data_IF_287190499560
#
_entry.id   IF_287190499560
#
_cell.length_a   1.000
_cell.length_b   1.000
_cell.length_c   1.000
_cell.angle_alpha   90.00
_cell.angle_beta   90.00
_cell.angle_gamma   90.00
#
_symmetry.space_group_name_H-M   'P 1'
#
loop_
_entity.id
_entity.type
_entity.pdbx_description
1 polymer ?
#
# COMPACT_ATOMS: atom_id res chain seq x y z
N UNK A 1 23.70 -14.77 -3.98
CA UNK A 1 22.51 -14.52 -4.04
C UNK A 1 22.08 -15.51 -3.24
N UNK A 2 21.33 -15.49 -1.78
CA UNK A 2 20.37 -15.92 -1.08
C UNK A 2 19.09 -16.34 -1.05
N UNK A 3 18.76 -17.62 -1.53
CA UNK A 3 17.30 -17.76 -1.96
C UNK A 3 16.63 -18.36 -0.26
N UNK A 4 15.77 -16.80 0.23
CA UNK A 4 14.63 -16.82 1.02
C UNK A 4 13.76 -17.96 1.15
N UNK A 5 13.92 -18.74 2.26
CA UNK A 5 13.08 -19.91 2.20
C UNK A 5 11.49 -19.27 2.85
N UNK A 6 10.26 -19.64 1.70
CA UNK A 6 9.08 -19.67 2.07
C UNK A 6 8.89 -20.76 3.40
N UNK A 7 9.17 -20.14 4.43
CA UNK A 7 8.46 -21.04 5.67
C UNK A 7 7.14 -20.82 6.01
N UNK A 8 6.55 -21.88 5.95
CA UNK A 8 5.32 -21.74 6.37
C UNK A 8 4.72 -21.74 7.87
N UNK A 9 4.63 -20.78 8.01
CA UNK A 9 3.23 -20.69 9.62
C UNK A 9 3.91 -19.44 10.33
N UNK A 10 4.91 -18.78 10.42
CA UNK A 10 5.20 -17.65 11.52
C UNK A 10 6.10 -16.43 11.00
N UNK A 11 4.90 -15.55 10.76
CA UNK A 11 5.31 -13.80 11.23
C UNK A 11 5.56 -13.78 12.39
N UNK A 12 6.41 -12.47 12.52
CA UNK A 12 6.58 -11.67 13.66
C UNK A 12 6.03 -10.58 13.36
N UNK A 13 5.43 -9.94 14.81
CA UNK A 13 4.91 -8.88 14.87
C UNK A 13 5.28 -8.14 15.90
N UNK A 14 6.30 -6.90 16.20
CA UNK A 14 7.18 -6.11 16.54
C UNK A 14 6.62 -4.49 16.51
N UNK A 15 5.84 -4.11 17.78
CA UNK A 15 5.54 -2.87 17.87
C UNK A 15 6.40 -1.72 17.91
N UNK A 16 6.10 -0.78 17.03
CA UNK A 16 6.55 0.31 16.94
C UNK A 16 6.67 1.16 17.41
N UNK A 17 5.41 1.75 18.20
CA UNK A 17 5.18 2.94 19.17
C UNK A 17 3.94 2.69 19.94
N UNK A 18 3.79 3.05 21.54
CA UNK A 18 3.08 2.29 22.14
C UNK A 18 1.30 2.61 21.72
N UNK A 19 0.98 3.65 21.27
CA UNK A 19 0.07 4.05 20.97
C UNK A 19 -0.36 3.44 19.26
N UNK A 20 0.84 3.44 18.21
CA UNK A 20 0.09 3.04 16.83
C UNK A 20 1.23 2.23 16.36
N UNK A 21 0.70 1.27 15.03
CA UNK A 21 1.88 0.75 14.48
C UNK A 21 2.68 0.00 14.69
N UNK A 22 2.92 -1.68 13.98
CA UNK A 22 3.79 -2.87 14.30
C UNK A 22 4.12 -3.05 12.84
N UNK A 23 5.55 -3.48 12.80
CA UNK A 23 6.14 -3.71 11.66
C UNK A 23 6.19 -5.33 12.00
N UNK A 24 5.92 -5.63 10.52
CA UNK A 24 5.53 -7.17 10.22
C UNK A 24 6.74 -8.21 9.57
N UNK A 25 7.78 -9.23 9.89
CA UNK A 25 8.13 -9.60 9.52
C UNK A 25 8.35 -11.25 8.90
N UNK A 26 9.18 -11.89 8.33
CA UNK A 26 8.64 -13.20 8.11
C UNK A 26 7.86 -13.53 7.32
N UNK A 27 7.76 -12.65 6.31
CA UNK A 27 7.17 -12.66 5.33
C UNK A 27 7.02 -12.13 3.94
N UNK A 28 6.78 -13.00 2.32
CA UNK A 28 7.29 -12.23 1.18
C UNK A 28 6.01 -11.96 0.62
N UNK A 29 5.96 -10.89 0.48
CA UNK A 29 5.04 -10.00 0.34
C UNK A 29 4.46 -10.81 -1.59
N UNK A 30 5.44 -10.95 -2.43
CA UNK A 30 5.63 -11.16 -3.53
C UNK A 30 5.16 -12.49 -4.39
N UNK A 31 4.63 -13.59 -3.35
CA UNK A 31 4.09 -14.49 -2.99
C UNK A 31 2.71 -14.44 -2.72
N UNK A 32 2.13 -15.61 -3.13
CA UNK A 32 0.85 -16.05 -2.49
C UNK A 32 0.71 -16.29 -0.96
N UNK A 33 -0.20 -16.04 -0.22
CA UNK A 33 -0.30 -16.11 1.11
C UNK A 33 -1.01 -16.82 1.55
N UNK A 34 -0.75 -17.66 2.49
CA UNK A 34 -2.00 -18.79 2.93
C UNK A 34 -2.81 -18.20 3.73
N UNK A 35 -4.01 -18.14 3.93
CA UNK A 35 -5.44 -17.66 4.73
C UNK A 35 -5.16 -17.44 6.07
N UNK A 36 -4.29 -18.84 6.63
CA UNK A 36 -3.83 -18.48 8.01
C UNK A 36 -2.30 -17.49 8.36
N UNK A 37 -1.78 -17.00 7.00
CA UNK A 37 -0.67 -15.97 7.18
C UNK A 37 -1.18 -15.20 7.04
N UNK A 38 -2.82 -14.53 6.11
CA UNK A 38 -3.70 -13.50 6.00
C UNK A 38 -4.25 -12.69 6.89
N UNK A 39 -4.84 -14.19 7.87
CA UNK A 39 -5.63 -13.85 9.30
C UNK A 39 -4.77 -13.04 10.09
N UNK A 40 -3.53 -13.83 10.38
CA UNK A 40 -2.77 -13.28 11.34
C UNK A 40 -2.39 -11.54 11.22
N UNK A 41 -1.85 -11.74 9.29
CA UNK A 41 -1.46 -9.82 9.57
C UNK A 41 -2.69 -8.96 9.50
N UNK A 42 -4.22 -9.75 9.07
CA UNK A 42 -5.43 -8.93 9.55
C UNK A 42 -5.86 -8.34 10.52
N UNK A 43 -5.68 -9.85 11.95
CA UNK A 43 -5.53 -9.76 13.14
C UNK A 43 -4.59 -8.41 13.54
N UNK A 44 -3.10 -8.40 13.19
CA UNK A 44 -2.40 -7.70 13.65
C UNK A 44 -2.52 -5.71 13.13
N UNK A 45 -3.56 -5.58 12.27
CA UNK A 45 -3.58 -4.75 11.19
C UNK A 45 -4.94 -3.86 12.37
N UNK A 46 -5.68 -4.77 13.00
CA UNK A 46 -6.61 -4.34 13.37
C UNK A 46 -6.28 -3.66 15.00
N UNK A 47 -5.08 -4.84 15.44
CA UNK A 47 -4.66 -4.17 17.10
C UNK A 47 -3.61 -2.96 16.64
N UNK A 48 -3.00 -2.86 15.49
CA UNK A 48 -1.87 -1.78 15.34
C UNK A 48 -2.09 -0.31 14.46
N UNK A 49 -3.06 -0.59 13.65
CA UNK A 49 -3.41 0.67 12.84
C UNK A 49 -3.18 0.85 12.04
N UNK A 50 -1.70 0.53 11.56
CA UNK A 50 -0.38 0.78 10.32
C UNK A 50 0.38 -0.51 10.54
N UNK A 51 0.48 -0.71 9.43
CA UNK A 51 1.74 -2.32 9.54
C UNK A 51 2.42 -1.47 8.47
N UNK A 52 3.87 -1.99 9.20
CA UNK A 52 4.85 -2.11 8.30
C UNK A 52 5.89 -3.15 7.55
N UNK A 53 6.03 -3.40 6.31
CA UNK A 53 6.71 -4.19 6.03
C UNK A 53 7.82 -3.70 5.07
N UNK A 54 8.85 -4.03 5.50
CA UNK A 54 10.39 -3.84 4.78
C UNK A 54 10.64 -4.76 3.90
N UNK A 55 12.04 -4.81 3.18
CA UNK A 55 13.10 -5.10 2.17
C UNK A 55 11.59 -5.99 1.20
N UNK A 56 10.57 -5.37 1.25
CA UNK A 56 10.01 -6.47 -0.01
C UNK A 56 10.15 -5.37 -1.18
N UNK A 57 10.02 -6.65 -2.59
CA UNK A 57 10.12 -5.75 -3.94
C UNK A 57 8.86 -6.49 -4.93
N UNK A 58 8.56 -5.65 -5.17
CA UNK A 58 7.21 -5.87 -5.36
C UNK A 58 6.60 -5.25 -6.85
N UNK A 59 5.85 -5.93 -7.53
CA UNK A 59 5.47 -5.90 -9.03
C UNK A 59 3.87 -5.32 -8.51
N UNK A 60 3.56 -4.38 -9.95
CA UNK A 60 2.35 -4.02 -9.52
C UNK A 60 1.11 -5.08 -9.25
N UNK A 61 1.13 -6.13 -9.88
CA UNK A 61 0.05 -7.59 -9.62
C UNK A 61 0.86 -7.96 -8.12
N UNK A 62 1.84 -7.76 -7.97
CA UNK A 62 1.88 -7.98 -6.49
C UNK A 62 1.52 -7.39 -5.12
N UNK A 63 1.20 -5.78 -5.39
CA UNK A 63 0.71 -5.07 -4.56
C UNK A 63 -0.69 -4.81 -4.94
N UNK A 64 -1.40 -5.46 -5.81
CA UNK A 64 -2.87 -5.28 -6.42
C UNK A 64 -3.13 -6.80 -5.31
N UNK A 65 -2.82 -7.87 -6.09
CA UNK A 65 -2.82 -9.36 -5.03
C UNK A 65 -2.79 -8.80 -4.01
N UNK A 66 -1.99 -8.52 -3.42
CA UNK A 66 -1.97 -8.61 -1.38
C UNK A 66 -2.86 -7.08 -0.93
N UNK A 67 -3.07 -6.35 -1.44
CA UNK A 67 -4.15 -5.18 -1.21
C UNK A 67 -5.45 -5.66 -1.16
N UNK A 68 -5.71 -6.42 -2.53
CA UNK A 68 -7.21 -7.24 -2.32
C UNK A 68 -7.58 -8.37 -1.33
N UNK A 69 -6.63 -8.97 -0.30
CA UNK A 69 -6.56 -9.45 0.78
C UNK A 69 -7.48 -8.69 2.21
N UNK A 70 -7.22 -7.55 1.71
CA UNK A 70 -7.87 -6.10 2.80
C UNK A 70 -9.86 -5.98 2.38
N UNK A 71 -9.93 -6.45 0.92
CA UNK A 71 -11.11 -5.90 0.44
C UNK A 71 -10.65 -6.00 -1.36
N UNK A 72 -12.15 -5.28 -1.83
CA UNK A 72 -12.25 -4.89 -2.77
C UNK A 72 -11.12 -3.52 -3.25
N UNK A 73 -10.08 -3.72 -4.30
CA UNK A 73 -9.43 -2.90 -4.53
C UNK A 73 -10.25 -2.07 -5.50
N UNK A 74 -10.07 -0.73 -5.25
CA UNK A 74 -11.38 0.27 -6.12
C UNK A 74 -10.34 0.77 -7.20
N UNK A 75 -10.89 0.64 -8.20
CA UNK A 75 -10.61 1.59 -9.41
C UNK A 75 -10.41 2.80 -9.13
N UNK A 76 -9.78 3.36 -10.08
CA UNK A 76 -9.35 5.09 -10.14
C UNK A 76 -10.31 5.81 -10.84
N UNK A 77 -10.97 6.53 -10.36
CA UNK A 77 -11.66 7.16 -11.00
C UNK A 77 -11.03 8.89 -11.82
N UNK A 78 -11.16 9.03 -12.77
CA UNK A 78 -10.26 10.35 -13.54
C UNK A 78 -10.69 11.64 -12.49
N UNK A 79 -10.31 12.14 -12.07
CA UNK A 79 -11.21 13.77 -11.52
C UNK A 79 -11.32 14.18 -12.63
N UNK A 80 -13.15 14.93 -12.19
CA UNK A 80 -14.44 15.76 -12.99
C UNK A 80 -13.51 16.82 -13.76
N UNK A 81 -12.50 17.41 -13.43
CA UNK A 81 -11.69 18.78 -14.06
C UNK A 81 -10.77 18.72 -13.96
N UNK A 82 -10.15 18.88 -15.38
CA UNK A 82 -9.18 20.23 -15.30
C UNK A 82 -7.43 20.07 -15.00
N UNK A 83 -7.75 19.02 -13.90
CA UNK A 83 -5.91 18.87 -13.15
C UNK A 83 -5.51 17.75 -14.41
N UNK A 84 -5.02 18.14 -15.00
CA UNK A 84 -4.17 17.00 -15.92
C UNK A 84 -2.90 16.30 -15.35
N UNK A 85 -3.59 15.86 -14.24
CA UNK A 85 -2.52 14.87 -13.40
C UNK A 85 -2.08 13.53 -14.35
N UNK A 86 -0.66 13.40 -14.60
CA UNK A 86 -0.01 12.46 -15.68
C UNK A 86 0.12 11.44 -14.53
N UNK A 87 -1.16 10.86 -14.99
CA UNK A 87 -1.46 9.71 -14.53
C UNK A 87 -1.26 8.58 -15.76
N UNK A 88 -0.44 8.06 -16.16
CA UNK A 88 -0.22 7.19 -17.38
C UNK A 88 -1.48 5.77 -17.23
N UNK A 89 -1.67 5.64 -16.07
CA UNK A 89 -2.34 4.66 -16.07
C UNK A 89 -4.12 4.74 -14.77
N UNK A 90 -4.96 4.89 -15.05
CA UNK A 90 -6.06 5.03 -14.17
C UNK A 90 -6.80 3.73 -13.87
N UNK A 91 -6.07 2.56 -13.58
CA UNK A 91 -6.16 1.24 -12.80
C UNK A 91 -6.11 1.33 -11.72
N UNK A 92 -5.87 0.35 -11.11
CA UNK A 92 -5.83 -0.12 -9.41
C UNK A 92 -4.57 0.94 -8.58
N UNK A 93 -3.79 1.48 -9.43
CA UNK A 93 -2.70 1.67 -8.47
C UNK A 93 -2.41 3.28 -9.14
N UNK A 94 -1.79 3.81 -8.01
CA UNK A 94 -1.97 5.00 -8.12
C UNK A 94 -0.01 5.59 -7.55
N UNK A 95 0.37 6.33 -9.09
CA UNK A 95 1.88 6.80 -8.71
C UNK A 95 1.49 7.94 -7.59
N UNK A 96 2.15 7.83 -6.63
CA UNK A 96 2.60 9.22 -5.54
C UNK A 96 4.47 9.37 -5.47
N UNK A 97 4.48 10.56 -6.21
CA UNK A 97 5.61 11.35 -6.26
C UNK A 97 5.98 12.71 -6.23
N UNK A 98 7.19 13.18 -5.81
CA UNK A 98 7.49 14.31 -5.69
C UNK A 98 8.03 14.76 -6.65
N UNK A 99 8.13 13.72 -7.71
CA UNK A 99 9.53 14.01 -9.09
C UNK A 99 8.56 15.39 -10.47
N UNK A 100 9.39 15.61 -10.87
CA UNK A 100 8.76 16.41 -12.01
C UNK A 100 9.30 15.82 -13.61
N UNK A 101 8.90 16.12 -14.80
CA UNK A 101 9.32 15.91 -15.88
C UNK A 101 10.78 17.09 -16.44
N UNK A 102 10.92 17.08 -17.51
CA UNK A 102 11.74 18.16 -18.48
C UNK A 102 11.19 19.26 -18.10
N UNK A 103 9.77 19.54 -18.33
CA UNK A 103 9.46 20.92 -18.13
C UNK A 103 8.92 21.59 -17.02
N UNK A 104 9.12 20.83 -15.80
CA UNK A 104 8.99 20.88 -14.60
C UNK A 104 7.49 20.70 -14.38
N UNK A 105 6.65 20.13 -15.23
CA UNK A 105 5.30 19.99 -14.79
C UNK A 105 5.56 18.56 -13.62
N UNK A 106 4.69 18.36 -12.63
CA UNK A 106 4.37 17.28 -11.82
C UNK A 106 4.33 16.05 -12.31
N UNK A 107 4.47 14.90 -12.05
CA UNK A 107 4.29 13.58 -12.26
C UNK A 107 3.37 12.84 -11.38
N UNK A 108 2.94 11.92 -11.31
CA UNK A 108 2.05 11.19 -10.69
C UNK A 108 1.01 12.12 -10.34
N UNK A 109 0.07 11.74 -8.59
CA UNK A 109 -1.24 12.03 -8.24
C UNK A 109 -0.69 13.29 -6.83
N UNK A 110 -1.74 13.88 -6.46
CA UNK A 110 -1.77 14.70 -5.06
C UNK A 110 -0.69 15.58 -5.48
N UNK A 111 0.21 15.38 -5.73
CA UNK A 111 1.38 16.60 -5.48
C UNK A 111 1.83 16.82 -3.80
N UNK A 112 2.28 17.89 -3.75
CA UNK A 112 2.92 17.95 -1.84
C UNK A 112 1.78 18.76 -1.36
N UNK A 113 0.05 18.47 -1.46
CA UNK A 113 -0.84 18.92 -1.07
C UNK A 113 -1.48 18.00 0.06
N UNK A 114 -1.16 17.10 -0.41
CA UNK A 114 -1.63 16.13 0.72
C UNK A 114 -0.52 15.51 2.22
N UNK A 115 -0.02 16.63 2.43
CA UNK A 115 0.92 16.08 3.62
C UNK A 115 0.25 17.11 5.23
N UNK A 116 -1.03 17.20 4.83
CA UNK A 116 -1.63 17.52 6.45
C UNK A 116 -2.33 15.98 6.85
N UNK A 117 -2.32 16.39 7.77
CA UNK A 117 -3.24 15.17 8.79
C UNK A 117 -4.58 15.23 8.29
N UNK A 118 -4.55 14.23 7.70
CA UNK A 118 -6.24 13.49 7.39
C UNK A 118 -6.63 12.68 6.83
N UNK A 119 -7.55 12.19 6.63
CA UNK A 119 -7.95 10.63 6.12
C UNK A 119 -8.98 10.94 4.57
N UNK A 120 -8.83 9.59 3.54
CA UNK A 120 -8.43 9.75 2.30
C UNK A 120 -10.11 10.02 2.22
N UNK A 121 -10.32 10.48 1.41
CA UNK A 121 -11.49 10.21 0.66
C UNK A 121 -13.02 10.79 1.67
N UNK A 122 -12.81 11.08 2.83
CA UNK A 122 -13.88 11.69 3.92
C UNK A 122 -15.06 12.09 3.62
N UNK A 123 -15.20 12.79 2.17
CA UNK A 123 -16.34 13.47 1.78
C UNK A 123 -16.95 12.51 1.31
N UNK A 124 -16.91 11.45 0.43
CA UNK A 124 -17.82 10.11 -0.22
C UNK A 124 -18.17 9.55 0.73
N UNK A 125 -19.88 9.25 0.30
CA UNK A 125 -20.29 8.02 1.26
C UNK A 125 -19.81 6.51 0.20
N UNK A 126 -19.99 5.79 0.72
CA UNK A 126 -19.29 4.46 0.57
C UNK A 126 -20.83 3.34 0.48
#
# INVERSE_FOLDING_TARGET
MATRLADSGTITVTKLHPAIGAEISGVDLSQPLDDGTIGKIQAAWHDHTVLLFRDQTLSEDDQIRFAAHFGPVADRVAPVLGDQLDAPDWGKLMLITDHVDANGKAIGSLGHGEMTFHTDKCYREH
#
